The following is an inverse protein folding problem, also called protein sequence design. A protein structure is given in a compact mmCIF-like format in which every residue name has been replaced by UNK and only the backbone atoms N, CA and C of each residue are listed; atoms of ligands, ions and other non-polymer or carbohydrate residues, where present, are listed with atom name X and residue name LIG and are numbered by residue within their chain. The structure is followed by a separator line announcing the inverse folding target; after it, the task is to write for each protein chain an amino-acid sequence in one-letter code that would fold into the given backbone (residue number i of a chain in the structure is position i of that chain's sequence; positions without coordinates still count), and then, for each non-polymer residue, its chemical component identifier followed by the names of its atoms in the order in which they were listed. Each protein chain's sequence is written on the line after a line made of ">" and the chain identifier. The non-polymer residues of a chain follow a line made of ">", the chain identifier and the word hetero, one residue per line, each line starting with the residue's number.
data_IF_861002949754
#
_entry.id   IF_861002949754
#
_cell.length_a   1.000
_cell.length_b   1.000
_cell.length_c   1.000
_cell.angle_alpha   90.00
_cell.angle_beta   90.00
_cell.angle_gamma   90.00
#
_symmetry.space_group_name_H-M   'P 1'
#
loop_
_entity.id
_entity.type
_entity.pdbx_description
1 polymer ?
#
# COMPACT_ATOMS: atom_id res chain seq x y z
N UNK A 1 -1.89 3.20 -23.28
CA UNK A 1 -2.51 2.85 -22.04
C UNK A 1 -1.35 2.90 -21.13
N UNK A 2 -1.37 3.60 -19.78
CA UNK A 2 -0.66 3.44 -18.56
C UNK A 2 -0.99 2.38 -17.77
N UNK A 3 0.19 1.92 -17.85
CA UNK A 3 0.04 0.39 -16.90
C UNK A 3 0.93 0.52 -15.86
N UNK A 4 1.05 -0.77 -14.64
CA UNK A 4 1.79 -0.80 -13.42
C UNK A 4 3.23 -0.48 -13.38
N UNK A 5 3.56 -1.45 -14.67
CA UNK A 5 5.21 -1.53 -14.91
C UNK A 5 5.76 0.32 -14.97
N UNK A 6 4.59 1.17 -15.71
CA UNK A 6 5.11 2.57 -16.06
C UNK A 6 4.94 3.04 -14.73
N UNK A 7 4.28 2.90 -13.68
CA UNK A 7 3.73 3.61 -12.15
C UNK A 7 5.21 2.95 -11.31
N UNK A 8 5.82 1.75 -11.61
CA UNK A 8 6.72 1.50 -10.36
C UNK A 8 8.48 2.05 -11.22
N UNK A 9 8.61 2.49 -12.59
CA UNK A 9 9.60 3.13 -13.66
C UNK A 9 9.45 4.54 -12.40
N UNK A 10 8.40 5.19 -12.44
CA UNK A 10 8.74 6.56 -11.19
C UNK A 10 8.69 6.68 -10.09
N UNK A 11 8.64 5.12 -9.23
CA UNK A 11 9.25 4.91 -7.70
C UNK A 11 10.55 4.85 -7.99
N UNK A 12 10.99 5.04 -6.42
CA UNK A 12 12.40 4.52 -6.21
C UNK A 12 12.53 3.00 -5.98
N UNK A 13 13.70 2.40 -6.58
CA UNK A 13 13.18 0.83 -6.19
C UNK A 13 13.89 0.32 -5.37
N UNK A 14 14.19 1.22 -3.82
CA UNK A 14 14.38 0.95 -2.77
C UNK A 14 12.96 0.38 -2.09
N UNK A 15 12.42 -0.18 -1.58
CA UNK A 15 11.51 -0.55 -0.48
C UNK A 15 11.73 -0.15 0.91
N UNK A 16 11.32 0.45 1.75
CA UNK A 16 11.10 1.17 3.52
C UNK A 16 10.46 -0.59 3.85
N UNK A 17 11.34 -1.42 4.13
CA UNK A 17 10.68 -2.66 4.64
C UNK A 17 11.54 -3.07 6.57
N UNK A 18 10.54 -3.87 6.90
CA UNK A 18 10.90 -4.08 7.91
C UNK A 18 10.68 -5.59 8.47
N UNK A 19 11.35 -6.25 9.14
CA UNK A 19 11.05 -7.83 9.47
C UNK A 19 9.78 -8.13 10.80
N UNK A 20 9.11 -9.32 9.79
CA UNK A 20 8.07 -9.62 10.30
C UNK A 20 8.11 -9.96 11.98
N UNK A 21 9.31 -10.14 12.31
CA UNK A 21 9.49 -10.47 13.85
C UNK A 21 9.50 -8.98 14.55
N UNK A 22 9.76 -8.34 13.99
CA UNK A 22 9.99 -6.57 14.58
C UNK A 22 8.93 -6.24 15.77
N UNK A 23 9.32 -5.37 17.00
CA UNK A 23 7.99 -4.57 17.23
C UNK A 23 7.29 -3.69 16.70
N UNK A 24 6.03 -3.68 17.06
CA UNK A 24 5.83 -2.41 16.17
C UNK A 24 5.62 -1.40 16.28
N UNK A 25 6.51 -1.18 17.73
CA UNK A 25 6.84 0.32 17.60
C UNK A 25 8.12 0.83 16.94
N UNK A 26 9.36 -0.23 16.69
CA UNK A 26 9.62 -0.10 15.69
C UNK A 26 9.67 0.23 14.38
N UNK A 27 8.41 -0.08 13.65
CA UNK A 27 7.45 0.57 12.52
C UNK A 27 7.50 1.32 12.71
N UNK A 28 6.77 1.54 13.98
CA UNK A 28 6.08 3.25 13.98
C UNK A 28 7.23 4.34 13.76
N UNK A 29 8.32 3.64 14.34
CA UNK A 29 9.84 4.88 14.56
C UNK A 29 9.93 4.72 12.92
N UNK A 30 10.11 4.00 12.17
CA UNK A 30 10.83 4.10 10.99
C UNK A 30 9.82 4.61 9.99
N UNK A 31 8.39 4.32 9.89
CA UNK A 31 7.27 5.04 9.22
C UNK A 31 6.75 6.64 9.41
N UNK A 32 7.35 7.23 10.78
CA UNK A 32 8.27 8.16 11.16
C UNK A 32 9.26 8.99 10.64
N UNK A 33 10.25 8.29 10.62
CA UNK A 33 11.45 8.88 10.08
C UNK A 33 11.91 8.52 8.59
N UNK A 34 10.84 8.16 7.64
CA UNK A 34 10.63 7.96 6.38
C UNK A 34 9.67 8.81 5.57
N UNK A 35 8.48 9.29 6.73
CA UNK A 35 7.56 9.81 6.81
C UNK A 35 6.71 9.24 5.81
N UNK A 36 6.78 7.58 5.90
CA UNK A 36 5.60 6.62 5.22
C UNK A 36 4.39 6.71 5.97
N UNK A 37 3.42 6.45 4.97
CA UNK A 37 2.00 5.68 6.00
C UNK A 37 2.03 4.08 5.98
N UNK A 38 3.28 3.36 5.41
CA UNK A 38 3.28 2.27 5.42
C UNK A 38 4.57 1.60 5.32
N UNK A 39 4.79 0.03 5.16
CA UNK A 39 5.92 -0.42 5.14
C UNK A 39 5.90 -2.21 4.48
N UNK A 40 6.22 -2.33 3.92
CA UNK A 40 6.40 -3.97 3.37
C UNK A 40 7.55 -4.65 4.73
N UNK A 41 6.44 -5.75 5.07
CA UNK A 41 6.83 -6.52 5.37
C UNK A 41 7.69 -8.14 5.22
N UNK A 42 8.71 -8.29 5.44
CA UNK A 42 8.77 -9.18 5.32
C UNK A 42 9.58 -10.39 6.11
N UNK A 43 9.55 -11.43 6.00
CA UNK A 43 10.09 -12.62 7.00
C UNK A 43 11.12 -13.49 6.48
N UNK A 44 11.86 -14.50 6.58
CA UNK A 44 12.53 -15.53 5.70
C UNK A 44 12.40 -15.76 4.23
N UNK A 45 11.09 -16.24 4.13
CA UNK A 45 11.20 -16.46 2.81
C UNK A 45 10.42 -15.40 1.61
N UNK A 46 10.85 -14.13 2.04
CA UNK A 46 10.46 -12.99 1.45
C UNK A 46 9.44 -11.49 2.00
N UNK A 47 8.66 -11.37 0.80
CA UNK A 47 7.09 -10.74 1.35
C UNK A 47 6.83 -11.17 2.00
N UNK A 48 5.89 -10.57 2.83
CA UNK A 48 5.17 -11.43 4.08
C UNK A 48 3.86 -10.44 4.33
N UNK A 49 3.86 -9.21 3.96
CA UNK A 49 2.66 -8.50 4.41
C UNK A 49 2.74 -6.89 4.17
N UNK A 50 2.09 -5.82 4.06
CA UNK A 50 2.16 -4.60 4.47
C UNK A 50 1.57 -4.26 6.03
N UNK A 51 2.26 -3.38 6.48
CA UNK A 51 1.77 -2.63 8.08
C UNK A 51 1.72 -1.00 7.62
N UNK A 52 0.61 -0.75 7.78
CA UNK A 52 0.16 0.78 7.79
C UNK A 52 -0.47 1.42 9.02
N UNK A 53 -0.66 2.87 8.73
CA UNK A 53 -0.91 3.39 10.27
C UNK A 53 -2.59 3.03 10.03
N UNK A 54 -3.03 2.71 9.20
CA UNK A 54 -4.70 1.91 9.27
C UNK A 54 -4.33 0.89 10.29
N UNK A 55 -3.59 -0.13 10.26
CA UNK A 55 -3.22 -1.47 10.97
C UNK A 55 -3.06 -1.47 12.26
N UNK A 56 -2.18 -0.47 12.19
CA UNK A 56 -1.57 0.10 13.80
C UNK A 56 -3.27 0.60 14.44
N UNK A 57 -3.96 1.73 14.04
CA UNK A 57 -5.06 1.98 14.37
C UNK A 57 -6.09 0.88 14.57
N UNK A 58 -6.80 -0.03 14.02
CA UNK A 58 -7.26 -1.26 13.99
C UNK A 58 -6.99 -2.60 14.81
N UNK A 59 -5.70 -2.93 14.45
CA UNK A 59 -4.92 -4.01 15.05
C UNK A 59 -4.47 -3.65 16.50
N UNK A 60 -4.23 -2.44 16.65
CA UNK A 60 -3.41 -2.29 18.06
C UNK A 60 -3.72 -1.96 18.93
N UNK A 61 -4.39 -0.54 18.48
CA UNK A 61 -4.96 0.65 19.26
C UNK A 61 -6.14 0.24 19.89
N UNK A 62 -7.00 -0.04 18.95
CA UNK A 62 -8.71 -1.12 19.09
C UNK A 62 -8.60 -2.05 19.83
N UNK A 63 -8.00 -3.16 19.24
CA UNK A 63 -7.75 -4.30 20.22
C UNK A 63 -7.07 -4.64 21.68
N UNK A 64 -6.47 -3.14 22.05
CA UNK A 64 -6.32 -2.57 23.57
C UNK A 64 -4.68 -3.62 23.59
N UNK A 65 -3.97 -3.88 22.33
CA UNK A 65 -2.78 -4.34 22.16
C UNK A 65 -1.42 -3.29 22.33
N UNK A 66 -0.57 -3.49 22.78
CA UNK A 66 0.73 -2.46 22.94
C UNK A 66 1.82 -2.29 22.28
N UNK A 67 2.58 -1.54 21.34
CA UNK A 67 3.06 -1.76 20.28
C UNK A 67 4.16 -2.16 20.78
N UNK A 68 4.90 -1.56 22.09
CA UNK A 68 5.66 -2.21 22.81
C UNK A 68 5.84 -4.20 22.94
N UNK A 69 4.62 -4.47 22.77
CA UNK A 69 4.63 -6.19 22.99
C UNK A 69 4.08 -6.57 22.36
N UNK A 70 3.78 -6.28 21.23
CA UNK A 70 3.39 -7.06 19.74
C UNK A 70 4.08 -7.30 18.80
N UNK A 71 4.03 -8.09 17.34
CA UNK A 71 5.21 -8.06 16.32
C UNK A 71 4.39 -7.99 15.36
N UNK A 72 4.81 -6.62 13.96
CA UNK A 72 4.36 -6.60 13.09
C UNK A 72 3.77 -7.78 12.07
N UNK A 73 4.50 -8.73 12.49
CA UNK A 73 3.76 -10.10 11.77
C UNK A 73 2.06 -10.24 12.18
N UNK A 74 1.89 -10.17 13.84
CA UNK A 74 0.26 -10.26 14.82
C UNK A 74 -0.58 -9.40 13.79
N UNK A 75 -0.29 -8.32 13.61
CA UNK A 75 -1.01 -7.22 12.98
C UNK A 75 -1.24 -6.60 11.86
N UNK A 76 0.16 -7.18 10.95
CA UNK A 76 0.06 -6.71 9.62
C UNK A 76 -1.36 -7.32 8.68
N UNK A 77 -1.45 -6.84 7.28
CA UNK A 77 -2.60 -6.81 6.52
C UNK A 77 -1.65 -7.65 5.46
N UNK A 78 -2.70 -9.05 5.53
CA UNK A 78 -2.12 -10.27 4.44
C UNK A 78 -3.18 -10.17 3.20
N UNK A 79 -4.06 -9.22 3.04
CA UNK A 79 -5.22 -9.67 2.66
C UNK A 79 -5.32 -8.55 1.12
N UNK A 80 -4.19 -7.46 0.87
CA UNK A 80 -4.60 -7.18 0.13
C UNK A 80 -4.31 -7.21 -1.40
N UNK A 81 -5.35 -6.84 -2.57
CA UNK A 81 -5.13 -7.22 -3.92
C UNK A 81 -4.31 -7.48 -4.57
N UNK A 82 -4.13 -8.14 -5.44
CA UNK A 82 -2.58 -8.53 -5.94
C UNK A 82 -3.00 -7.78 -7.47
N UNK A 83 -1.90 -7.20 -8.17
CA UNK A 83 -2.34 -6.72 -9.30
C UNK A 83 -0.80 -6.90 -10.04
N UNK A 84 -0.75 -7.38 -11.17
CA UNK A 84 0.50 -7.73 -12.25
C UNK A 84 1.37 -6.40 -13.11
N UNK A 85 2.21 -6.54 -13.37
CA UNK A 85 2.90 -5.74 -14.31
C UNK A 85 2.04 -4.75 -15.34
N UNK A 86 1.65 -5.68 -16.29
CA UNK A 86 0.66 -5.57 -17.36
C UNK A 86 -0.90 -5.00 -17.32
N UNK A 87 -1.29 -4.72 -15.89
CA UNK A 87 -2.56 -4.18 -15.69
C UNK A 87 -2.47 -3.04 -15.45
N UNK A 88 -3.49 -2.07 -16.28
CA UNK A 88 -3.88 -1.07 -16.15
C UNK A 88 -4.13 0.48 -15.32
N UNK A 89 -3.59 1.42 -15.25
CA UNK A 89 -4.23 2.14 -14.03
C UNK A 89 -5.43 2.31 -13.68
N UNK A 90 -6.50 2.13 -14.82
CA UNK A 90 -7.49 2.18 -14.72
C UNK A 90 -8.56 1.09 -14.12
N UNK A 91 -7.48 -0.12 -14.60
CA UNK A 91 -7.82 -1.70 -13.87
C UNK A 91 -7.09 -1.56 -12.39
N UNK A 92 -6.13 -0.91 -12.10
CA UNK A 92 -5.62 -0.56 -10.81
C UNK A 92 -7.16 0.47 -9.63
N UNK A 93 -7.33 0.96 -9.90
CA UNK A 93 -8.36 2.37 -9.63
C UNK A 93 -9.88 1.70 -9.20
N UNK A 94 -10.12 0.58 -10.61
CA UNK A 94 -11.55 -0.22 -9.77
C UNK A 94 -11.08 -1.00 -8.85
N UNK A 95 -10.11 -1.54 -8.58
CA UNK A 95 -9.63 -2.60 -7.83
C UNK A 95 -9.36 -1.68 -6.50
N UNK A 96 -8.91 -0.43 -6.53
CA UNK A 96 -8.85 -0.26 -5.18
C UNK A 96 -10.14 0.50 -4.72
N UNK A 97 -11.25 0.81 -5.42
CA UNK A 97 -12.47 1.08 -4.89
C UNK A 97 -13.09 0.42 -4.91
N UNK A 98 -13.09 -0.92 -5.63
CA UNK A 98 -13.81 -2.18 -4.97
C UNK A 98 -14.01 -3.05 -3.68
N UNK A 99 -12.19 -2.87 -3.45
CA UNK A 99 -11.67 -3.49 -2.06
C UNK A 99 -11.43 -2.56 -1.38
N UNK A 100 -12.05 -1.07 -1.22
CA UNK A 100 -12.13 -0.05 -0.17
C UNK A 100 -10.78 -0.02 0.46
N UNK A 101 -9.57 -0.34 -0.41
CA UNK A 101 -8.14 -0.55 -0.09
C UNK A 101 -7.35 0.90 -0.78
N UNK A 102 -5.59 1.34 0.42
CA UNK A 102 -5.49 2.47 -0.21
C UNK A 102 -3.77 1.60 -1.22
N UNK A 103 -3.61 0.19 -0.86
CA UNK A 103 -2.84 -0.62 -1.56
C UNK A 103 -2.92 -1.66 -1.88
N UNK A 104 -1.83 -1.50 -3.54
CA UNK A 104 -2.04 -2.94 -4.43
C UNK A 104 -0.40 -3.66 -4.16
N UNK A 105 -0.88 -4.71 -4.12
CA UNK A 105 0.46 -5.52 -4.04
C UNK A 105 0.74 -5.83 -5.64
N UNK A 106 2.49 -5.56 -6.16
CA UNK A 106 2.53 -5.79 -7.39
C UNK A 106 3.31 -7.10 -7.56
N UNK A 107 2.92 -8.39 -7.65
CA UNK A 107 3.82 -9.51 -8.49
C UNK A 107 4.01 -9.47 -10.00
N UNK A 108 5.07 -10.26 -10.41
CA UNK A 108 5.61 -10.58 -11.60
C UNK A 108 5.81 -12.24 -11.52
N UNK A 109 4.77 -12.97 -11.78
CA UNK A 109 4.63 -13.77 -11.32
C UNK A 109 5.13 -14.42 -10.05
N UNK A 110 5.59 -15.32 -9.66
CA UNK A 110 5.89 -14.94 -8.66
C UNK A 110 7.12 -14.44 -6.89
N UNK A 111 7.29 -13.41 -8.34
CA UNK A 111 8.37 -12.18 -7.83
C UNK A 111 7.55 -11.08 -7.70
N UNK A 112 7.64 -10.40 -5.95
CA UNK A 112 7.30 -9.31 -5.78
C UNK A 112 8.08 -8.24 -6.45
N UNK A 113 7.03 -7.45 -6.63
CA UNK A 113 7.83 -6.40 -7.41
C UNK A 113 8.03 -4.71 -6.66
N UNK A 114 6.62 -4.94 -5.70
CA UNK A 114 6.47 -3.39 -5.12
C UNK A 114 4.94 -3.25 -4.72
N UNK A 115 4.21 -2.00 -4.25
CA UNK A 115 3.39 -1.18 -3.58
C UNK A 115 3.05 -0.32 -4.70
N UNK A 116 1.60 -0.42 -5.18
CA UNK A 116 1.28 0.86 -6.06
C UNK A 116 0.23 1.18 -4.39
N UNK A 117 0.28 2.15 -4.42
CA UNK A 117 -0.64 3.08 -3.82
C UNK A 117 -1.83 4.13 -4.70
N UNK A 118 -2.87 4.28 -3.74
CA UNK A 118 -4.05 5.29 -4.52
C UNK A 118 -2.82 6.32 -4.73
N UNK A 119 -2.18 7.09 -4.26
CA UNK A 119 -1.86 8.09 -4.42
C UNK A 119 -0.87 8.31 -5.65
N UNK A 120 -0.16 7.17 -6.09
CA UNK A 120 0.76 6.68 -7.10
C UNK A 120 -0.10 6.64 -8.52
N UNK A 121 -1.46 5.53 -8.21
CA UNK A 121 -2.71 6.00 -9.37
C UNK A 121 -3.06 7.47 -10.12
N UNK A 122 -3.25 8.17 -8.75
CA UNK A 122 -3.51 9.34 -9.36
C UNK A 122 -2.31 10.54 -9.53
N UNK A 123 -1.24 10.12 -8.98
CA UNK A 123 -0.01 10.71 -9.64
C UNK A 123 0.03 10.40 -11.07
N UNK A 124 0.12 9.07 -11.59
CA UNK A 124 0.02 8.85 -12.90
C UNK A 124 -1.09 9.26 -14.20
N UNK A 125 -2.46 9.18 -13.38
CA UNK A 125 -3.26 9.80 -13.88
C UNK A 125 -3.47 10.85 -14.23
N UNK A 126 -3.02 12.25 -13.59
CA UNK A 126 -2.37 13.39 -13.14
C UNK A 126 -1.41 13.71 -14.66
N UNK A 127 -0.38 13.07 -14.51
CA UNK A 127 0.50 13.38 -15.91
C UNK A 127 0.25 12.84 -17.02
N UNK A 128 -0.39 11.56 -17.01
CA UNK A 128 -1.01 11.16 -18.23
C UNK A 128 -2.55 11.59 -18.30
N UNK A 129 -2.55 13.13 -19.31
CA UNK A 129 -3.72 13.54 -19.51
C UNK A 129 -4.86 12.99 -19.80
N UNK A 130 -4.69 12.00 -20.54
CA UNK A 130 -6.33 10.69 -20.72
C UNK A 130 -6.94 10.59 -20.28
N UNK A 131 -6.29 11.13 -18.69
CA UNK A 131 -7.38 10.04 -17.23
C UNK A 131 -7.52 11.40 -16.66
N UNK A 132 -7.31 12.51 -16.79
CA UNK A 132 -7.30 14.06 -15.48
C UNK A 132 -8.61 13.34 -15.18
N UNK A 133 -9.58 13.33 -16.31
CA UNK A 133 -11.06 13.70 -15.34
C UNK A 133 -11.95 12.93 -15.86
N UNK A 134 -11.30 11.68 -15.53
CA UNK A 134 -12.24 10.55 -15.53
C UNK A 134 -12.86 10.64 -13.86
N UNK A 135 -14.34 10.09 -13.80
CA UNK A 135 -15.07 10.55 -13.00
C UNK A 135 -14.67 9.53 -11.69
N UNK A 136 -14.54 8.44 -12.28
CA UNK A 136 -13.80 7.27 -11.37
C UNK A 136 -12.59 8.10 -10.64
N UNK A 137 -11.95 8.37 -11.11
CA UNK A 137 -10.60 8.44 -10.29
C UNK A 137 -11.15 9.71 -9.44
N UNK A 138 -11.90 10.64 -9.10
CA UNK A 138 -12.22 11.89 -8.65
C UNK A 138 -12.97 11.07 -7.41
N UNK A 139 -14.21 10.09 -7.73
CA UNK A 139 -15.13 9.96 -6.86
C UNK A 139 -13.94 8.92 -5.65
N UNK A 140 -13.32 8.43 -6.50
CA UNK A 140 -12.20 7.29 -5.62
C UNK A 140 -11.38 7.78 -4.12
N UNK A 141 -10.75 9.17 -4.49
CA UNK A 141 -10.21 10.19 -3.90
C UNK A 141 -11.19 10.73 -3.31
N UNK A 142 -12.30 10.98 -3.29
CA UNK A 142 -13.06 11.73 -2.08
C UNK A 142 -13.16 10.70 -1.37
N UNK A 143 -13.84 9.82 -1.87
CA UNK A 143 -14.53 8.30 -0.77
C UNK A 143 -13.26 8.23 0.33
N UNK A 144 -11.94 8.23 -0.13
CA UNK A 144 -10.65 7.33 0.90
C UNK A 144 -10.37 9.00 1.70
N UNK A 145 -10.53 9.83 1.45
CA UNK A 145 -10.37 11.04 2.37
C UNK A 145 -11.69 11.55 3.48
N UNK A 146 -12.94 10.62 3.09
CA UNK A 146 -13.60 10.95 4.17
C UNK A 146 -13.46 9.68 5.31
N UNK A 147 -13.01 8.20 4.52
CA UNK A 147 -12.64 7.42 5.34
C UNK A 147 -11.23 7.31 6.62
N UNK A 148 -10.63 8.71 6.27
CA UNK A 148 -9.64 8.51 6.94
C UNK A 148 -9.72 9.65 8.16
N UNK A 149 -11.15 10.19 8.07
CA UNK A 149 -11.51 11.47 9.30
C UNK A 149 -12.77 10.78 9.53
#
# INVERSE_FOLDING_TARGET
>A
MRTVANILQHKSPVFNGIDAEAKVIEALHLMNSVNLSYLVVNDATGFAGIFSERDYSRNVILKGLHSDSCTVKEVMNISLPIVGMQDTVEHCMEILNSHKTRYLIVFDGQLFKGVVTINDVLREALQNKEMVFDTLVIQHATENQDKIF
#
